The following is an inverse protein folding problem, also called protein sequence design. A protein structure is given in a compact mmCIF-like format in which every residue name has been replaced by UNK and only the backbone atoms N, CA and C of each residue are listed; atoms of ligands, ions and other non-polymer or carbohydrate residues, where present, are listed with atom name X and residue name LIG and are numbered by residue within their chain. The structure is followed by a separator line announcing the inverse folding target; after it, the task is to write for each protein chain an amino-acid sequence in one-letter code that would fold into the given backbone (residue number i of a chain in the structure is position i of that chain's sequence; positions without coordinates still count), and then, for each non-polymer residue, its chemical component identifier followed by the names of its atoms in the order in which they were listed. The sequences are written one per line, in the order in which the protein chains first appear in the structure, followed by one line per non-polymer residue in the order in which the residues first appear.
data_IF_285786090790
#
_entry.id   IF_285786090790
#
_cell.length_a   1.000
_cell.length_b   1.000
_cell.length_c   1.000
_cell.angle_alpha   90.00
_cell.angle_beta   90.00
_cell.angle_gamma   90.00
#
_symmetry.space_group_name_H-M   'P 1'
#
loop_
_entity.id
_entity.type
_entity.pdbx_description
1 polymer ?
#
# COMPACT_ATOMS: atom_id res chain seq x y z
N UNK A 1 0.96 -8.13 -2.70
CA UNK A 1 1.85 -6.81 -3.06
C UNK A 1 3.40 -7.45 -3.18
N UNK A 2 3.87 -7.58 -2.02
CA UNK A 2 5.65 -8.19 -2.11
C UNK A 2 5.65 -9.09 -3.53
N UNK A 3 4.88 -10.19 -3.84
CA UNK A 3 5.20 -10.88 -4.97
C UNK A 3 5.12 -9.75 -6.28
N UNK A 4 4.56 -9.26 -6.53
CA UNK A 4 4.62 -8.71 -7.46
C UNK A 4 5.51 -7.53 -7.43
N UNK A 5 6.50 -7.54 -6.84
CA UNK A 5 7.65 -6.59 -6.82
C UNK A 5 8.72 -7.10 -7.56
N UNK A 6 9.43 -6.71 -8.21
CA UNK A 6 10.41 -7.18 -9.04
C UNK A 6 11.90 -6.24 -9.68
N UNK A 7 12.97 -6.65 -10.28
CA UNK A 7 14.14 -5.67 -10.05
C UNK A 7 15.20 -5.43 -8.92
N UNK A 8 15.57 -4.50 -9.58
CA UNK A 8 16.41 -3.87 -8.29
C UNK A 8 15.65 -3.21 -7.38
N UNK A 9 16.28 -3.05 -5.68
CA UNK A 9 15.71 -2.23 -5.25
C UNK A 9 16.16 -0.62 -5.23
N UNK A 10 14.95 0.37 -4.42
CA UNK A 10 15.29 1.94 -4.98
C UNK A 10 15.28 2.27 -3.72
N UNK A 11 16.53 3.52 -3.35
CA UNK A 11 16.42 3.66 -2.15
C UNK A 11 15.09 4.83 -2.00
N UNK A 12 14.76 4.33 -0.19
CA UNK A 12 13.53 5.22 -0.19
C UNK A 12 14.20 6.14 1.02
N UNK A 13 13.44 7.80 0.98
CA UNK A 13 13.65 8.41 2.46
C UNK A 13 12.21 9.18 2.69
N UNK A 14 11.80 8.86 4.02
CA UNK A 14 10.76 9.25 4.20
C UNK A 14 10.70 10.28 5.61
N UNK A 15 9.80 11.36 6.03
CA UNK A 15 10.01 12.32 7.38
C UNK A 15 9.17 11.63 8.22
N UNK A 16 8.27 10.42 7.90
CA UNK A 16 7.01 10.19 8.83
C UNK A 16 7.39 8.71 9.57
N UNK A 17 8.70 8.33 8.76
CA UNK A 17 9.35 6.89 9.49
C UNK A 17 10.09 6.90 10.60
N UNK A 18 9.52 6.07 11.37
CA UNK A 18 9.62 5.79 12.42
C UNK A 18 11.02 4.97 12.57
N UNK A 19 12.44 5.85 13.66
CA UNK A 19 13.60 5.05 13.68
C UNK A 19 13.59 3.83 14.17
N UNK A 20 14.27 2.95 14.12
CA UNK A 20 14.24 1.42 14.58
C UNK A 20 14.60 1.53 15.90
N UNK A 21 15.15 2.37 16.66
CA UNK A 21 14.97 2.34 18.36
C UNK A 21 13.84 2.60 18.72
N UNK A 22 12.93 3.84 17.84
CA UNK A 22 11.76 4.24 18.46
C UNK A 22 10.96 3.23 18.30
N UNK A 23 10.34 2.05 17.56
CA UNK A 23 9.86 1.20 17.10
C UNK A 23 10.24 0.35 18.33
N UNK A 24 11.53 -0.25 18.32
CA UNK A 24 11.62 -1.28 19.78
C UNK A 24 11.14 -0.96 20.87
N UNK A 25 11.43 -0.01 21.46
CA UNK A 25 11.60 0.52 22.89
C UNK A 25 9.73 1.19 23.06
N UNK A 26 9.47 1.86 21.92
CA UNK A 26 8.34 2.21 22.24
C UNK A 26 6.73 1.49 21.77
N UNK A 27 7.33 1.29 20.55
CA UNK A 27 5.70 0.94 19.59
C UNK A 27 5.54 2.14 18.61
N UNK A 28 4.50 1.82 17.61
CA UNK A 28 3.91 3.01 17.55
C UNK A 28 2.89 2.76 17.51
N UNK A 29 2.26 3.85 18.48
CA UNK A 29 0.78 3.58 19.34
C UNK A 29 0.74 5.45 19.02
N UNK A 30 -1.22 5.80 19.49
CA UNK A 30 -1.06 6.69 19.65
C UNK A 30 -1.74 7.49 18.49
N UNK A 31 -1.07 9.23 18.03
CA UNK A 31 -1.55 9.75 17.67
C UNK A 31 -0.60 9.67 16.64
N UNK A 32 0.67 9.60 16.15
CA UNK A 32 1.43 9.53 15.41
C UNK A 32 1.59 8.20 14.43
N UNK A 33 1.69 8.30 13.43
CA UNK A 33 1.71 7.20 12.02
C UNK A 33 3.13 7.03 12.08
N UNK A 34 3.52 5.88 11.55
CA UNK A 34 4.52 5.58 10.73
C UNK A 34 4.37 4.71 9.79
N UNK A 35 4.54 5.95 8.85
CA UNK A 35 4.55 5.39 7.41
C UNK A 35 6.01 5.45 6.41
N UNK A 36 5.76 4.53 5.71
CA UNK A 36 7.67 4.06 5.34
C UNK A 36 6.93 3.63 3.79
N UNK A 37 8.09 2.95 3.19
CA UNK A 37 7.83 2.38 2.23
C UNK A 37 9.19 1.33 1.53
N UNK A 38 9.08 0.20 0.45
CA UNK A 38 9.90 -0.08 -0.52
C UNK A 38 9.38 0.03 -1.43
N UNK A 39 10.82 0.04 -2.45
CA UNK A 39 10.32 0.74 -3.78
C UNK A 39 11.39 -0.36 -4.66
N UNK A 40 11.12 -0.84 -5.75
CA UNK A 40 11.32 -1.39 -6.79
C UNK A 40 11.76 -1.15 -8.11
N UNK A 41 12.43 -1.81 -8.77
CA UNK A 41 12.39 -1.20 -10.56
C UNK A 41 13.08 -1.97 -11.45
N UNK A 42 12.34 -2.20 -12.70
CA UNK A 42 12.80 -3.10 -14.05
C UNK A 42 13.31 -1.81 -15.09
N UNK A 43 13.70 -2.69 -15.94
CA UNK A 43 13.78 -1.67 -17.48
C UNK A 43 12.19 -1.48 -18.00
N UNK A 44 10.79 -1.99 -17.55
CA UNK A 44 9.84 -2.13 -17.77
C UNK A 44 8.79 -1.37 -16.78
N UNK A 45 9.37 -1.03 -15.52
CA UNK A 45 8.28 -0.42 -14.53
C UNK A 45 8.85 -0.24 -13.39
N UNK A 46 8.45 0.77 -12.59
CA UNK A 46 8.64 0.85 -11.21
C UNK A 46 7.51 0.36 -10.12
N UNK A 47 7.86 -0.17 -9.19
CA UNK A 47 6.79 -0.46 -7.73
C UNK A 47 7.09 0.52 -6.91
N UNK A 48 6.59 0.74 -5.94
CA UNK A 48 6.41 0.99 -4.35
C UNK A 48 5.48 0.74 -3.64
N UNK A 49 5.39 -0.03 -2.81
CA UNK A 49 5.07 -0.51 -1.51
C UNK A 49 5.04 0.66 -0.58
N UNK A 50 3.73 1.08 -0.02
CA UNK A 50 3.43 2.24 0.90
C UNK A 50 2.79 1.60 2.51
N UNK A 51 3.35 1.61 3.36
CA UNK A 51 2.17 1.75 4.66
C UNK A 51 1.94 2.74 5.52
N UNK A 52 1.03 2.45 6.21
CA UNK A 52 0.82 3.19 7.73
C UNK A 52 0.39 2.31 9.04
N UNK A 53 1.56 2.12 9.36
CA UNK A 53 1.58 1.27 10.32
C UNK A 53 1.27 1.47 11.88
N UNK A 54 0.62 1.02 12.56
CA UNK A 54 0.45 1.29 14.09
C UNK A 54 -0.12 -0.52 14.49
N UNK A 55 0.63 -0.43 15.88
CA UNK A 55 0.00 -1.66 16.91
C UNK A 55 -1.00 -1.20 17.50
N UNK A 56 -1.81 -0.16 17.88
CA UNK A 56 -2.75 -0.31 18.30
C UNK A 56 -4.27 -0.37 17.38
N UNK A 57 -5.35 -0.77 17.78
CA UNK A 57 -6.34 -0.91 16.95
C UNK A 57 -7.53 0.80 17.05
N UNK A 58 -6.86 1.51 17.45
CA UNK A 58 -7.46 2.52 17.75
C UNK A 58 -8.30 3.73 16.26
N UNK A 59 -9.24 3.58 16.15
CA UNK A 59 -10.04 4.44 15.11
C UNK A 59 -9.57 5.99 15.22
N UNK A 60 -9.12 6.07 13.67
CA UNK A 60 -7.99 7.44 13.27
C UNK A 60 -8.76 7.81 11.76
N UNK A 61 -8.50 9.06 11.58
CA UNK A 61 -8.28 9.10 10.71
C UNK A 61 -6.86 9.16 9.32
N UNK A 62 -7.22 9.04 8.52
CA UNK A 62 -6.10 8.51 7.50
C UNK A 62 -5.00 9.52 7.50
N UNK A 63 -3.24 9.63 7.23
CA UNK A 63 -2.08 10.07 6.75
C UNK A 63 -2.73 10.51 5.40
N UNK A 64 -2.45 11.70 5.05
CA UNK A 64 -2.25 12.36 3.68
C UNK A 64 -0.35 12.09 3.58
N UNK A 65 -0.30 11.48 2.52
CA UNK A 65 1.28 10.78 1.52
C UNK A 65 1.31 11.01 0.12
N UNK A 66 2.43 11.99 0.50
CA UNK A 66 2.52 12.46 -0.97
C UNK A 66 4.21 11.33 -1.12
N UNK A 67 4.07 10.49 -2.13
CA UNK A 67 5.36 9.76 -3.08
C UNK A 67 5.58 10.63 -4.32
N UNK A 68 6.49 10.77 -4.01
CA UNK A 68 7.59 11.41 -5.17
C UNK A 68 8.30 10.51 -5.50
N UNK A 69 8.12 9.59 -7.28
CA UNK A 69 9.32 8.43 -7.74
C UNK A 69 9.71 9.06 -8.52
N UNK A 70 11.78 8.92 -8.61
CA UNK A 70 12.38 9.78 -9.56
C UNK A 70 13.16 8.80 -9.99
N UNK A 71 13.92 9.19 -11.40
CA UNK A 71 14.99 8.52 -11.63
C UNK A 71 13.62 7.59 -13.09
N UNK A 72 12.56 7.55 -13.02
CA UNK A 72 11.46 6.83 -14.02
C UNK A 72 12.02 7.55 -15.11
N UNK A 73 11.17 6.24 -16.05
CA UNK A 73 11.86 6.65 -17.79
C UNK A 73 10.58 7.30 -18.11
N UNK A 74 10.96 8.62 -18.81
CA UNK A 74 9.86 10.03 -19.64
C UNK A 74 9.13 9.19 -20.57
N UNK A 75 7.85 9.71 -20.69
CA UNK A 75 7.00 9.56 -21.07
C UNK A 75 5.48 8.70 -20.44
N UNK A 76 4.69 7.84 -21.35
CA UNK A 76 3.71 7.65 -21.22
C UNK A 76 3.86 6.75 -20.66
N UNK A 77 3.14 6.15 -19.28
CA UNK A 77 2.93 5.10 -18.62
C UNK A 77 1.65 4.43 -17.93
N UNK A 78 1.79 3.55 -17.60
CA UNK A 78 -0.02 3.06 -16.75
C UNK A 78 -0.20 2.74 -15.02
N UNK A 79 -0.27 3.93 -14.09
CA UNK A 79 -0.55 3.35 -13.10
C UNK A 79 -1.92 2.65 -12.55
N UNK A 80 -1.11 1.56 -11.78
CA UNK A 80 -2.27 0.44 -10.72
C UNK A 80 -2.00 1.19 -9.41
N UNK A 81 -2.93 1.33 -8.89
CA UNK A 81 -3.05 1.60 -6.93
C UNK A 81 -3.74 0.32 -6.44
N UNK A 82 -3.20 -0.47 -5.83
CA UNK A 82 -3.88 -1.35 -5.21
C UNK A 82 -3.82 -1.05 -3.75
N UNK A 83 -5.11 -1.64 -3.17
CA UNK A 83 -4.99 -1.24 -1.50
C UNK A 83 -5.23 -2.85 -0.30
N UNK A 84 -4.29 -2.28 0.69
CA UNK A 84 -5.22 -3.19 1.40
C UNK A 84 -5.87 -2.35 2.41
N UNK A 85 -6.73 -1.93 3.33
CA UNK A 85 -7.23 -1.68 4.30
C UNK A 85 -8.64 -2.17 5.01
N UNK A 86 -9.26 -1.47 6.06
CA UNK A 86 -10.29 -2.20 6.46
C UNK A 86 -11.54 -2.35 5.53
N UNK A 87 -11.63 -1.70 4.53
CA UNK A 87 -12.94 -1.65 3.74
C UNK A 87 -12.35 -2.60 2.09
N UNK A 88 -11.32 -2.86 1.51
CA UNK A 88 -10.87 -3.84 0.72
C UNK A 88 -9.44 -4.35 0.97
N UNK A 89 -9.84 -5.40 0.21
CA UNK A 89 -8.60 -6.81 0.20
C UNK A 89 -8.35 -7.24 1.68
N UNK A 90 -9.38 -7.45 2.36
CA UNK A 90 -9.20 -7.67 3.43
C UNK A 90 -10.54 -9.00 4.31
N UNK A 91 -10.13 -10.19 4.27
CA UNK A 91 -11.01 -11.23 4.67
C UNK A 91 -11.47 -11.56 6.08
N UNK A 92 -10.31 -10.25 6.61
CA UNK A 92 -10.35 -10.18 8.73
C UNK A 92 -11.57 -9.82 8.83
N UNK A 93 -11.87 -8.51 8.33
CA UNK A 93 -12.98 -7.47 8.44
C UNK A 93 -14.05 -8.33 8.03
N UNK A 94 -14.23 -8.91 7.16
CA UNK A 94 -15.76 -9.16 6.62
C UNK A 94 -15.76 -10.57 7.67
N UNK A 95 -14.75 -10.99 7.89
CA UNK A 95 -15.12 -12.25 8.97
C UNK A 95 -15.50 -11.59 10.26
N UNK A 96 -14.79 -10.57 10.98
CA UNK A 96 -15.79 -10.12 11.93
C UNK A 96 -17.29 -9.64 12.07
N UNK A 97 -17.68 -9.09 10.71
CA UNK A 97 -18.85 -8.69 10.05
C UNK A 97 -19.65 -10.62 10.19
N UNK A 98 -19.39 -11.03 9.70
CA UNK A 98 -19.79 -12.54 9.72
C UNK A 98 -20.46 -13.15 11.38
N UNK A 99 -19.60 -12.28 12.42
CA UNK A 99 -19.71 -12.97 13.91
C UNK A 99 -18.69 -13.88 14.16
N UNK A 100 -17.34 -13.90 13.71
CA UNK A 100 -16.08 -14.27 13.57
C UNK A 100 -16.48 -15.80 13.84
N UNK A 101 -17.02 -16.34 13.15
CA UNK A 101 -17.14 -17.67 13.28
C UNK A 101 -16.09 -18.72 13.06
N UNK A 102 -15.66 -19.30 14.54
CA UNK A 102 -14.28 -20.76 14.42
C UNK A 102 -14.29 -21.48 13.49
N UNK A 103 -15.62 -21.85 12.84
CA UNK A 103 -15.47 -22.99 11.54
C UNK A 103 -16.49 -22.75 10.61
N UNK A 104 -16.18 -21.92 9.84
CA UNK A 104 -16.77 -20.52 8.88
C UNK A 104 -17.23 -22.07 7.46
N UNK A 105 -18.59 -22.16 7.00
CA UNK A 105 -19.13 -22.93 6.23
C UNK A 105 -18.23 -22.91 4.75
N UNK A 106 -18.55 -23.51 4.22
CA UNK A 106 -17.75 -23.29 2.84
C UNK A 106 -18.37 -22.52 1.95
N UNK A 107 -19.59 -21.92 1.87
CA UNK A 107 -20.30 -20.46 1.52
C UNK A 107 -19.47 -19.09 2.25
N UNK A 108 -19.21 -19.54 3.49
CA UNK A 108 -18.69 -17.98 4.20
C UNK A 108 -16.90 -18.51 3.74
N UNK A 109 -16.25 -19.28 3.74
CA UNK A 109 -14.98 -19.55 3.25
C UNK A 109 -15.30 -18.71 1.88
N UNK A 110 -16.01 -18.93 1.04
CA UNK A 110 -15.67 -18.90 -0.20
C UNK A 110 -15.86 -16.82 -0.31
N UNK A 111 -16.87 -16.59 0.62
CA UNK A 111 -16.71 -15.40 0.51
C UNK A 111 -15.74 -14.61 1.34
N UNK A 112 -14.55 -15.39 2.32
CA UNK A 112 -13.84 -14.79 2.86
C UNK A 112 -12.65 -14.88 1.91
N UNK A 113 -12.47 -15.41 1.08
CA UNK A 113 -11.53 -16.01 -0.08
C UNK A 113 -11.48 -14.99 -1.19
N UNK A 114 -12.39 -14.19 -1.74
CA UNK A 114 -12.94 -13.43 -2.49
C UNK A 114 -12.48 -11.84 -1.73
N UNK A 115 -13.08 -11.97 -0.76
CA UNK A 115 -12.95 -10.46 -0.18
C UNK A 115 -11.28 -10.28 0.68
N UNK A 116 -10.43 -11.16 0.26
CA UNK A 116 -9.43 -11.32 0.69
C UNK A 116 -8.55 -11.14 -0.76
N UNK A 117 -8.94 -11.11 -1.74
CA UNK A 117 -8.53 -10.92 -2.54
C UNK A 117 -7.81 -9.51 -2.96
N UNK A 118 -6.86 -8.91 -4.02
CA UNK A 118 -5.93 -8.00 -3.96
C UNK A 118 -6.61 -6.79 -4.94
N UNK A 119 -7.14 -5.97 -4.65
CA UNK A 119 -8.01 -5.00 -5.31
C UNK A 119 -7.74 -3.66 -5.84
N UNK A 120 -7.97 -3.03 -6.91
CA UNK A 120 -7.24 -1.56 -6.78
C UNK A 120 -8.08 -0.65 -6.26
N UNK A 121 -7.55 0.18 -5.86
CA UNK A 121 -8.32 1.25 -5.29
C UNK A 121 -9.30 2.30 -6.62
N UNK A 122 -8.54 2.44 -7.90
CA UNK A 122 -9.53 2.69 -8.72
C UNK A 122 -8.63 2.40 -9.86
N UNK A 123 -9.61 2.52 -10.93
CA UNK A 123 -9.10 2.04 -12.50
C UNK A 123 -7.85 2.57 -12.75
N UNK A 124 -7.17 1.86 -13.50
CA UNK A 124 -5.66 2.26 -14.18
C UNK A 124 -5.85 3.67 -14.60
N UNK A 125 -4.56 4.68 -14.00
CA UNK A 125 -4.46 5.55 -14.85
C UNK A 125 -3.51 5.53 -15.34
N UNK A 126 -3.74 6.33 -16.56
CA UNK A 126 -2.83 7.07 -17.90
C UNK A 126 -2.03 8.27 -17.06
N UNK A 127 -0.68 8.19 -17.21
CA UNK A 127 0.16 8.97 -16.46
C UNK A 127 0.83 9.45 -17.70
N UNK A 128 1.66 10.97 -17.76
CA UNK A 128 3.11 11.15 -18.23
C UNK A 128 4.04 11.73 -17.81
N UNK A 129 4.71 11.18 -17.80
CA UNK A 129 6.05 11.12 -16.66
C UNK A 129 6.94 12.55 -17.35
N UNK A 130 7.61 13.56 -16.64
CA UNK A 130 8.40 14.20 -16.87
C UNK A 130 9.17 14.63 -15.86
N UNK A 131 10.23 14.53 -16.91
CA UNK A 131 11.52 15.22 -15.88
C UNK A 131 11.62 14.01 -15.07
N UNK A 132 11.85 12.86 -15.56
CA UNK A 132 11.65 11.54 -14.73
C UNK A 132 10.97 11.70 -13.04
N UNK A 133 10.07 11.93 -13.16
CA UNK A 133 9.26 12.08 -11.94
C UNK A 133 8.04 11.79 -12.11
N UNK A 134 7.32 11.53 -11.18
CA UNK A 134 5.80 11.09 -10.98
C UNK A 134 5.89 11.24 -9.58
N UNK A 135 4.68 12.55 -9.21
CA UNK A 135 4.47 12.51 -7.41
C UNK A 135 2.94 12.37 -7.80
N UNK A 136 2.86 11.46 -6.51
CA UNK A 136 1.20 10.84 -6.11
C UNK A 136 0.83 11.49 -4.94
N UNK A 137 -0.61 11.94 -4.59
CA UNK A 137 -1.44 12.41 -3.22
C UNK A 137 -2.11 11.34 -3.60
N UNK A 138 -2.25 10.71 -2.35
CA UNK A 138 -3.71 10.02 -1.67
C UNK A 138 -3.59 9.84 -0.25
N UNK A 139 -4.83 9.56 0.42
CA UNK A 139 -5.04 9.41 2.06
C UNK A 139 -4.65 7.60 2.15
N UNK A 140 -3.87 7.38 3.16
CA UNK A 140 -3.71 6.03 3.55
C UNK A 140 -4.17 5.63 5.10
N UNK A 141 -5.17 5.26 5.29
CA UNK A 141 -5.62 4.50 6.47
C UNK A 141 -4.96 4.08 6.98
N UNK A 142 -4.91 4.70 8.36
CA UNK A 142 -4.03 3.46 9.36
C UNK A 142 -4.63 2.43 9.28
N UNK A 143 -3.40 1.15 9.58
CA UNK A 143 -2.98 0.41 9.42
C UNK A 143 -3.05 -0.51 7.93
N UNK A 144 -3.01 0.64 6.88
CA UNK A 144 -3.46 0.49 5.64
C UNK A 144 -2.45 -0.20 4.61
N UNK A 145 -2.26 -0.49 3.32
CA UNK A 145 -0.85 -0.95 2.88
C UNK A 145 -1.57 -0.09 1.05
N UNK A 146 -0.55 0.47 0.66
CA UNK A 146 -0.66 1.27 -0.95
C UNK A 146 0.53 -0.10 -1.72
N UNK A 147 -0.16 -0.76 -2.59
CA UNK A 147 1.11 -0.75 -3.57
C UNK A 147 0.91 -0.14 -5.08
N UNK A 148 1.98 0.66 -5.44
CA UNK A 148 1.93 1.53 -6.45
C UNK A 148 2.44 0.95 -7.54
N UNK A 149 2.02 0.62 -8.91
CA UNK A 149 2.60 0.07 -10.16
C UNK A 149 2.47 0.78 -11.16
N UNK A 150 4.20 1.14 -11.90
CA UNK A 150 4.29 1.94 -12.67
C UNK A 150 4.37 1.38 -14.31
N UNK A 151 3.88 0.88 -15.30
CA UNK A 151 4.03 0.56 -16.47
C UNK A 151 4.52 1.18 -17.08
N UNK A 152 5.86 0.99 -17.44
CA UNK A 152 6.60 2.29 -18.75
C UNK A 152 5.37 1.62 -20.34
N UNK A 153 5.10 2.32 -21.34
CA UNK A 153 4.65 2.04 -22.35
C UNK A 153 5.91 1.44 -22.98
N UNK A 154 5.95 0.40 -23.66
CA UNK A 154 6.50 -0.01 -24.74
C UNK A 154 6.58 0.97 -26.14
#
# INVERSE_FOLDING_TARGET
MLGMMSGNRVDVSGDLAYDFKAIRDSSVRGVRTDINALAAKTSNNATVLVWNYHDDDIQGEGSPVNVSVKGLKNGKATLYHYRIDAARSNSYEVWKKMGSPQHPSEKEYKILEKSGQLELLSKPQKVNIKNSELSLNFQLPRQAVSFLKIDYKK
#
